data_IF_231137612130
#
_entry.id   IF_231137612130
#
_cell.length_a   1.000
_cell.length_b   1.000
_cell.length_c   1.000
_cell.angle_alpha   90.00
_cell.angle_beta   90.00
_cell.angle_gamma   90.00
#
_symmetry.space_group_name_H-M   'P 1'
#
loop_
_entity.id
_entity.type
_entity.pdbx_description
1 polymer ?
#
# COMPACT_ATOMS: atom_id res chain seq x y z
N UNK A 1 -48.21 46.46 -16.26
CA UNK A 1 -46.67 47.09 -17.09
C UNK A 1 -45.50 46.35 -17.76
N UNK A 2 -44.97 46.19 -19.47
CA UNK A 2 -44.53 45.68 -19.83
C UNK A 2 -43.13 46.08 -19.74
N UNK A 3 -42.21 45.05 -19.78
CA UNK A 3 -41.07 44.96 -19.80
C UNK A 3 -40.36 43.71 -20.33
N UNK A 4 -40.17 44.12 -22.22
CA UNK A 4 -39.34 43.04 -22.74
C UNK A 4 -37.95 43.38 -22.68
N UNK A 5 -36.76 42.39 -22.92
CA UNK A 5 -35.58 42.96 -23.22
C UNK A 5 -35.26 42.08 -24.24
N UNK A 6 -34.52 43.34 -25.50
CA UNK A 6 -34.65 43.44 -26.62
C UNK A 6 -33.01 42.28 -26.75
N UNK A 7 -33.60 41.67 -27.82
CA UNK A 7 -32.77 40.85 -28.95
C UNK A 7 -31.57 41.64 -30.34
N UNK A 8 -30.01 41.58 -29.19
CA UNK A 8 -29.10 42.11 -30.20
C UNK A 8 -29.12 41.11 -31.38
N UNK A 9 -28.82 41.57 -32.51
CA UNK A 9 -28.84 40.18 -34.01
C UNK A 9 -27.19 40.88 -34.50
N UNK A 10 -26.09 40.43 -34.01
CA UNK A 10 -24.78 40.56 -34.65
C UNK A 10 -24.80 39.72 -36.17
N UNK A 11 -24.83 40.24 -37.15
CA UNK A 11 -24.85 39.80 -38.35
C UNK A 11 -22.84 39.85 -38.74
N UNK A 12 -22.47 38.75 -38.58
CA UNK A 12 -20.60 38.17 -39.15
C UNK A 12 -20.94 37.46 -40.76
N UNK A 13 -20.18 38.74 -41.22
CA UNK A 13 -19.86 38.38 -42.86
C UNK A 13 -18.70 36.95 -42.59
N UNK A 14 -18.73 35.90 -43.46
CA UNK A 14 -18.47 35.25 -44.25
C UNK A 14 -17.39 35.44 -45.09
N UNK A 15 -16.42 36.03 -45.38
CA UNK A 15 -15.62 35.99 -46.51
C UNK A 15 -15.33 34.30 -46.82
N UNK A 16 -16.06 33.94 -48.16
CA UNK A 16 -15.34 32.61 -48.84
C UNK A 16 -13.91 33.14 -49.36
N UNK A 17 -13.29 31.67 -49.36
CA UNK A 17 -12.12 31.47 -49.64
C UNK A 17 -11.78 30.10 -50.41
N UNK A 18 -11.67 30.52 -51.92
CA UNK A 18 -11.87 29.12 -52.81
C UNK A 18 -10.77 28.40 -52.48
N UNK A 19 -10.66 26.82 -52.61
CA UNK A 19 -9.86 25.52 -51.66
C UNK A 19 -9.20 25.44 -53.48
N UNK A 20 -7.84 25.54 -53.36
CA UNK A 20 -7.36 25.13 -54.51
C UNK A 20 -7.19 23.40 -54.76
N UNK A 21 -7.48 22.42 -55.36
CA UNK A 21 -7.32 20.81 -55.62
C UNK A 21 -5.79 20.94 -56.01
N UNK A 22 -5.11 20.53 -54.53
CA UNK A 22 -3.97 19.99 -54.69
C UNK A 22 -3.73 18.47 -55.05
N UNK A 23 -3.00 17.55 -55.93
CA UNK A 23 -2.85 16.07 -55.98
C UNK A 23 -2.56 15.61 -54.58
N UNK A 24 -3.04 14.35 -54.29
CA UNK A 24 -2.66 13.44 -53.19
C UNK A 24 -1.89 12.15 -53.81
N UNK A 25 -0.08 13.06 -53.74
CA UNK A 25 0.43 11.87 -53.25
C UNK A 25 0.71 10.82 -52.22
N UNK A 26 0.39 9.51 -52.56
CA UNK A 26 0.32 8.67 -51.33
C UNK A 26 1.18 8.69 -50.19
N UNK A 27 1.07 9.38 -48.96
CA UNK A 27 1.75 9.12 -48.09
C UNK A 27 1.59 7.30 -47.32
N UNK A 28 2.69 7.22 -47.44
CA UNK A 28 2.57 5.33 -46.98
C UNK A 28 2.45 5.88 -45.35
N UNK A 29 0.98 5.66 -45.31
CA UNK A 29 0.45 5.38 -43.73
C UNK A 29 1.46 4.33 -42.76
N UNK A 30 2.55 5.31 -42.23
CA UNK A 30 3.28 4.73 -41.07
C UNK A 30 2.56 4.45 -39.88
N UNK A 31 1.88 2.94 -39.54
CA UNK A 31 1.62 2.86 -38.48
C UNK A 31 2.44 3.22 -37.12
N UNK A 32 2.56 4.44 -36.74
CA UNK A 32 2.72 4.32 -35.44
C UNK A 32 2.18 3.91 -34.50
N UNK A 33 2.89 2.64 -34.11
CA UNK A 33 2.38 1.85 -33.14
C UNK A 33 2.40 3.49 -32.05
N UNK A 34 1.15 3.47 -31.37
CA UNK A 34 0.73 4.15 -30.26
C UNK A 34 1.44 3.02 -29.20
N UNK A 35 2.50 2.75 -28.40
CA UNK A 35 2.95 3.09 -27.81
C UNK A 35 2.47 4.27 -26.50
N UNK A 36 1.71 3.54 -25.52
CA UNK A 36 1.46 4.17 -24.22
C UNK A 36 2.56 5.17 -23.94
N UNK A 37 2.89 5.98 -23.96
CA UNK A 37 4.24 6.33 -23.44
C UNK A 37 4.17 6.36 -21.87
N UNK A 38 4.79 5.28 -21.13
CA UNK A 38 5.24 4.87 -20.12
C UNK A 38 6.45 5.88 -19.54
N UNK A 39 6.26 6.58 -19.18
CA UNK A 39 7.15 6.83 -18.48
C UNK A 39 8.51 6.62 -18.48
N UNK A 40 9.54 7.45 -18.92
CA UNK A 40 10.70 6.60 -18.64
C UNK A 40 11.35 6.60 -17.64
N UNK A 41 10.92 5.44 -16.36
CA UNK A 41 11.60 6.05 -15.04
C UNK A 41 13.19 5.87 -14.99
N UNK A 42 13.99 5.02 -15.76
CA UNK A 42 15.51 4.79 -15.93
C UNK A 42 15.60 6.48 -16.29
N UNK A 43 15.32 6.90 -17.34
CA UNK A 43 15.75 8.44 -17.95
C UNK A 43 15.63 9.05 -16.72
N UNK A 44 14.52 9.50 -15.58
CA UNK A 44 14.76 9.74 -14.23
C UNK A 44 15.67 9.26 -13.47
N UNK A 45 16.19 8.22 -13.35
CA UNK A 45 16.85 7.58 -12.44
C UNK A 45 18.23 8.22 -13.11
N UNK A 46 18.96 8.26 -14.00
CA UNK A 46 19.86 8.84 -14.44
C UNK A 46 20.12 10.72 -14.64
N UNK A 47 18.99 11.26 -14.79
CA UNK A 47 18.44 12.40 -14.29
C UNK A 47 18.77 12.60 -13.03
N UNK A 48 18.42 12.37 -11.98
CA UNK A 48 18.27 12.14 -10.31
C UNK A 48 19.58 11.98 -9.98
N UNK A 49 20.34 11.03 -10.46
CA UNK A 49 21.67 10.63 -10.50
C UNK A 49 23.10 12.04 -10.68
N UNK A 50 22.44 12.59 -12.09
CA UNK A 50 23.19 13.75 -12.11
C UNK A 50 23.03 14.66 -11.50
N UNK A 51 22.07 14.98 -10.96
CA UNK A 51 21.75 16.06 -10.07
C UNK A 51 22.27 15.88 -8.20
N UNK A 52 22.29 14.33 -8.07
CA UNK A 52 23.25 14.20 -6.92
C UNK A 52 24.16 14.42 -7.01
N UNK A 53 24.82 14.21 -7.92
CA UNK A 53 26.35 14.48 -8.24
C UNK A 53 26.10 16.39 -8.60
N UNK A 54 25.82 17.04 -9.02
CA UNK A 54 25.83 18.13 -9.32
C UNK A 54 25.43 19.23 -7.46
N UNK A 55 25.06 18.33 -7.05
CA UNK A 55 24.18 19.10 -5.77
C UNK A 55 25.48 19.12 -4.19
N UNK A 56 26.95 17.97 -4.72
CA UNK A 56 27.69 17.63 -3.96
C UNK A 56 29.19 19.17 -3.89
N UNK A 57 28.87 19.76 -4.89
CA UNK A 57 29.30 21.02 -5.23
C UNK A 57 28.92 22.26 -4.67
N UNK A 58 27.40 22.14 -4.53
CA UNK A 58 26.55 23.01 -3.86
C UNK A 58 26.77 23.66 -2.13
N UNK A 59 26.96 24.49 -1.70
CA UNK A 59 27.30 24.80 -0.35
C UNK A 59 25.79 25.58 0.42
N UNK A 60 25.62 25.52 1.38
CA UNK A 60 24.77 26.94 2.19
C UNK A 60 25.45 28.23 2.00
N UNK A 61 24.79 29.53 1.41
CA UNK A 61 25.31 30.45 0.97
C UNK A 61 25.60 30.80 -0.60
N UNK A 62 25.79 29.44 -1.20
CA UNK A 62 25.93 29.16 -2.68
C UNK A 62 25.34 30.49 -3.45
N UNK A 63 25.27 31.09 -4.18
CA UNK A 63 24.72 31.73 -5.10
C UNK A 63 23.85 31.01 -6.10
N UNK A 64 22.67 31.28 -6.56
CA UNK A 64 21.70 30.74 -7.26
C UNK A 64 20.52 31.70 -7.95
N UNK A 65 19.91 30.72 -8.76
CA UNK A 65 18.65 31.66 -9.74
C UNK A 65 17.37 30.95 -9.64
N UNK A 66 16.49 31.69 -9.80
CA UNK A 66 15.32 31.40 -10.02
C UNK A 66 14.66 30.39 -8.20
N UNK A 67 13.62 29.88 -8.51
CA UNK A 67 12.87 29.60 -7.49
C UNK A 67 13.45 27.91 -7.31
N UNK A 68 14.87 27.62 -7.43
CA UNK A 68 14.95 25.96 -7.65
C UNK A 68 14.95 25.59 -5.95
N UNK A 69 14.79 24.20 -5.74
CA UNK A 69 14.99 23.20 -4.75
C UNK A 69 16.25 22.51 -4.79
N UNK A 70 17.04 22.25 -4.31
CA UNK A 70 18.35 21.51 -4.45
C UNK A 70 18.83 20.94 -2.89
N UNK A 71 19.95 20.35 -3.11
CA UNK A 71 20.18 19.50 -1.83
C UNK A 71 21.81 20.23 -2.23
N UNK A 72 22.52 20.75 -0.27
CA UNK A 72 24.01 20.50 -0.63
C UNK A 72 24.73 19.87 0.03
N UNK A 73 26.38 19.70 -0.11
CA UNK A 73 27.46 19.18 0.10
C UNK A 73 27.30 17.98 1.80
N UNK A 74 26.35 19.36 2.36
CA UNK A 74 26.22 18.35 3.61
C UNK A 74 25.45 17.63 4.03
N UNK A 75 24.12 17.48 2.74
CA UNK A 75 23.18 16.70 2.79
C UNK A 75 22.04 18.00 3.09
N UNK A 76 21.71 18.61 3.52
CA UNK A 76 20.82 19.42 3.62
C UNK A 76 19.90 19.93 2.32
N UNK A 77 18.99 20.04 2.84
CA UNK A 77 18.23 20.53 1.37
C UNK A 77 17.83 21.90 1.43
N UNK A 78 18.13 22.69 0.50
CA UNK A 78 18.04 24.21 0.55
C UNK A 78 17.56 24.55 -0.65
N UNK A 79 16.88 25.88 -0.63
CA UNK A 79 16.06 26.42 -1.53
C UNK A 79 16.64 28.14 -1.56
N UNK A 80 16.65 28.56 -3.32
CA UNK A 80 17.03 29.73 -3.49
C UNK A 80 16.31 30.62 -2.80
N UNK A 81 16.60 31.31 -2.11
CA UNK A 81 16.04 32.99 -1.55
C UNK A 81 17.22 34.53 -1.60
N UNK A 82 16.04 34.86 -2.60
CA UNK A 82 17.21 36.59 -2.58
C UNK A 82 18.47 36.22 -3.40
N UNK A 83 18.47 35.44 -4.49
CA UNK A 83 19.66 35.19 -5.28
C UNK A 83 21.00 34.16 -4.40
N UNK A 84 20.56 33.33 -3.12
CA UNK A 84 21.90 32.95 -2.26
C UNK A 84 20.86 31.24 -1.76
N UNK A 85 21.56 30.33 -1.81
CA UNK A 85 21.50 28.84 -1.15
C UNK A 85 20.79 28.70 -0.11
N UNK A 86 19.52 29.16 0.79
CA UNK A 86 19.57 28.52 2.39
C UNK A 86 19.09 27.23 2.56
N UNK A 87 20.25 26.85 3.24
CA UNK A 87 19.90 25.41 3.82
C UNK A 87 19.09 25.04 5.15
N UNK A 88 17.98 23.75 5.05
CA UNK A 88 17.35 23.06 6.23
C UNK A 88 17.38 22.18 6.59
N UNK A 89 18.29 21.75 7.45
CA UNK A 89 18.54 20.30 7.66
C UNK A 89 17.19 19.35 7.80
N UNK A 90 17.83 18.76 7.07
CA UNK A 90 16.79 17.17 7.24
C UNK A 90 16.67 16.37 8.00
N UNK A 91 15.14 16.13 8.76
CA UNK A 91 15.51 15.35 10.30
C UNK A 91 15.80 14.19 10.28
N UNK A 92 16.00 13.44 11.52
CA UNK A 92 17.21 12.91 12.28
C UNK A 92 17.41 12.13 11.15
N UNK A 93 18.84 10.85 10.75
CA UNK A 93 19.00 10.04 9.77
C UNK A 93 18.48 10.19 8.30
N UNK A 94 17.84 11.40 7.98
CA UNK A 94 17.68 11.46 6.46
C UNK A 94 18.81 12.92 5.79
N UNK A 95 18.94 12.21 4.39
CA UNK A 95 19.65 13.19 3.43
C UNK A 95 19.14 13.80 2.49
N UNK A 96 19.36 15.22 2.31
CA UNK A 96 18.60 15.43 1.02
C UNK A 96 19.06 15.25 -0.22
N UNK A 97 18.41 14.46 -0.85
CA UNK A 97 18.70 14.16 -2.30
C UNK A 97 17.36 14.30 -3.93
N UNK A 98 17.78 14.46 -4.56
CA UNK A 98 17.24 14.25 -6.00
C UNK A 98 16.73 12.73 -6.09
N UNK A 99 15.35 12.58 -6.42
CA UNK A 99 14.41 11.47 -6.49
C UNK A 99 13.95 11.31 -7.88
N UNK A 100 13.81 9.68 -8.32
CA UNK A 100 13.07 9.74 -9.83
C UNK A 100 11.78 9.93 -9.47
N UNK A 101 10.49 10.32 -10.26
CA UNK A 101 9.64 10.43 -10.52
C UNK A 101 9.22 9.25 -11.45
N UNK A 102 7.96 8.59 -10.50
CA UNK A 102 7.16 7.28 -10.85
C UNK A 102 6.01 7.50 -11.60
N UNK A 103 5.86 8.65 -11.73
CA UNK A 103 4.54 8.78 -12.55
C UNK A 103 4.15 9.98 -13.57
N UNK A 104 5.62 10.26 -13.67
CA UNK A 104 5.72 11.61 -14.71
C UNK A 104 7.48 11.47 -14.90
N UNK A 105 7.59 12.29 -15.80
CA UNK A 105 8.77 12.79 -16.19
C UNK A 105 10.06 13.42 -15.01
N UNK A 106 11.18 13.40 -14.95
CA UNK A 106 11.75 14.55 -14.10
C UNK A 106 11.72 14.08 -12.78
N UNK A 107 12.00 14.46 -11.95
CA UNK A 107 12.92 14.32 -10.67
C UNK A 107 12.33 15.20 -9.84
N UNK A 108 12.49 14.28 -8.34
CA UNK A 108 11.77 15.66 -6.99
C UNK A 108 13.02 15.55 -6.01
N UNK A 109 13.65 16.94 -5.32
CA UNK A 109 14.45 17.06 -4.42
C UNK A 109 13.43 16.89 -3.10
N UNK A 110 13.92 16.05 -2.18
CA UNK A 110 13.36 15.97 -0.66
C UNK A 110 14.16 15.13 0.06
N UNK A 111 14.26 15.32 1.08
CA UNK A 111 14.92 14.20 2.58
C UNK A 111 14.29 13.14 2.61
N UNK A 112 15.52 12.21 2.54
CA UNK A 112 15.12 10.80 2.43
C UNK A 112 16.33 9.93 3.30
N UNK A 113 16.02 8.48 3.73
CA UNK A 113 17.22 7.87 3.87
C UNK A 113 18.13 7.62 2.90
N UNK A 114 19.38 7.50 3.06
CA UNK A 114 20.11 6.97 2.12
C UNK A 114 20.29 5.76 1.40
N UNK A 115 19.72 4.47 2.18
CA UNK A 115 19.10 3.13 1.41
C UNK A 115 17.84 3.56 0.54
N UNK A 116 17.36 4.71 1.02
CA UNK A 116 15.87 4.65 0.45
C UNK A 116 16.45 5.14 -0.74
N UNK A 117 17.44 6.13 -1.39
CA UNK A 117 17.66 7.04 -2.56
C UNK A 117 18.72 6.04 -3.92
N UNK A 118 19.18 5.08 -2.71
CA UNK A 118 19.86 3.81 -3.72
C UNK A 118 19.07 3.08 -4.29
N UNK A 119 17.90 2.41 -3.37
CA UNK A 119 16.88 1.58 -3.88
C UNK A 119 16.00 2.18 -5.27
N UNK A 120 15.48 3.67 -4.91
CA UNK A 120 14.77 4.35 -5.34
C UNK A 120 15.44 4.25 -7.18
N UNK A 121 16.75 4.99 -7.07
CA UNK A 121 16.92 4.81 -8.17
C UNK A 121 17.45 3.26 -8.98
N UNK A 122 17.62 2.75 -7.99
CA UNK A 122 17.99 1.11 -8.93
C UNK A 122 16.49 0.37 -9.11
N UNK A 123 15.49 0.81 -8.43
CA UNK A 123 13.94 0.32 -8.98
C UNK A 123 13.62 1.34 -10.15
N UNK A 124 14.03 2.58 -10.56
CA UNK A 124 13.55 3.22 -11.29
C UNK A 124 14.31 2.91 -12.79
N UNK A 125 15.50 2.06 -12.28
CA UNK A 125 16.18 1.47 -13.57
C UNK A 125 15.48 -0.64 -13.91
N UNK A 126 14.76 -0.75 -13.14
CA UNK A 126 14.48 -1.92 -13.64
C UNK A 126 14.67 -2.96 -12.79
N UNK A 127 15.84 -2.88 -11.82
CA UNK A 127 16.93 -3.25 -10.87
C UNK A 127 15.79 -4.05 -9.64
N UNK A 128 16.14 -4.62 -9.21
CA UNK A 128 15.44 -5.39 -7.68
C UNK A 128 17.16 -4.73 -7.04
N UNK A 129 16.85 -3.91 -6.68
CA UNK A 129 18.64 -3.93 -5.21
C UNK A 129 18.46 -4.83 -4.53
N UNK A 130 19.27 -5.83 -4.08
CA UNK A 130 18.85 -6.71 -2.79
C UNK A 130 19.19 -5.68 -1.85
N UNK A 131 17.81 -5.08 -0.94
CA UNK A 131 18.13 -4.33 0.27
C UNK A 131 19.30 -5.52 1.30
N UNK A 132 20.10 -5.07 1.49
CA UNK A 132 20.64 -5.31 2.70
C UNK A 132 19.73 -5.43 3.83
N UNK A 133 19.18 -6.44 3.83
CA UNK A 133 18.32 -6.64 5.19
C UNK A 133 16.71 -6.85 5.01
N UNK A 134 16.38 -7.23 3.33
CA UNK A 134 15.33 -7.47 3.07
C UNK A 134 15.50 -9.10 3.66
N UNK A 135 13.85 -9.16 4.62
CA UNK A 135 14.06 -10.95 4.78
C UNK A 135 13.80 -11.65 4.00
N UNK A 136 14.62 -12.54 3.59
CA UNK A 136 14.88 -13.82 2.87
C UNK A 136 13.69 -14.66 3.14
N UNK A 137 12.78 -15.57 2.75
CA UNK A 137 12.19 -16.91 3.09
C UNK A 137 13.04 -17.52 3.28
N UNK A 138 13.28 -18.92 4.52
CA UNK A 138 13.80 -20.06 4.28
C UNK A 138 13.97 -20.93 3.36
N UNK A 139 14.88 -21.57 3.48
CA UNK A 139 14.47 -22.07 1.55
C UNK A 139 13.82 -23.56 1.86
N UNK A 140 13.24 -23.95 2.81
CA UNK A 140 12.11 -24.88 3.30
C UNK A 140 10.96 -24.37 2.61
N UNK A 141 10.43 -23.01 3.11
CA UNK A 141 9.68 -22.96 2.88
C UNK A 141 9.62 -21.84 1.07
N UNK A 142 10.70 -21.81 0.31
CA UNK A 142 11.05 -21.53 -0.88
C UNK A 142 9.77 -22.30 -1.94
N UNK A 143 9.41 -23.69 -1.72
CA UNK A 143 9.09 -24.82 -2.71
C UNK A 143 7.48 -24.81 -2.41
N UNK A 144 6.82 -23.99 -2.02
CA UNK A 144 5.25 -23.77 -1.97
C UNK A 144 4.48 -22.20 -2.90
N UNK A 145 5.44 -21.73 -3.04
CA UNK A 145 5.39 -20.25 -3.60
C UNK A 145 5.74 -20.44 -5.45
N UNK A 146 4.76 -20.96 -6.08
CA UNK A 146 4.96 -20.40 -7.75
C UNK A 146 5.40 -19.15 -8.03
N UNK A 147 6.62 -18.60 -7.59
CA UNK A 147 6.60 -17.44 -8.08
C UNK A 147 5.92 -17.10 -9.49
N UNK A 148 4.43 -16.21 -10.06
CA UNK A 148 3.90 -15.21 -10.69
C UNK A 148 5.21 -14.58 -11.09
N UNK A 149 5.65 -14.87 -11.94
CA UNK A 149 6.18 -13.98 -13.46
C UNK A 149 5.54 -13.41 -14.19
N UNK A 150 4.27 -12.39 -14.01
CA UNK A 150 4.03 -11.85 -14.66
C UNK A 150 4.07 -10.33 -14.64
N UNK A 151 5.42 -9.79 -15.92
CA UNK A 151 5.58 -8.70 -16.37
C UNK A 151 5.26 -7.38 -15.19
N UNK A 152 6.38 -6.78 -15.16
CA UNK A 152 6.81 -5.64 -14.44
C UNK A 152 5.84 -4.69 -15.05
N UNK A 153 4.99 -3.87 -14.94
CA UNK A 153 3.80 -3.04 -15.45
C UNK A 153 3.00 -2.38 -14.60
N UNK A 154 3.29 -1.23 -13.51
CA UNK A 154 3.16 -0.57 -12.57
C UNK A 154 1.65 -1.18 -12.12
N UNK A 155 1.39 -2.13 -11.45
CA UNK A 155 -0.29 -2.37 -10.96
C UNK A 155 -0.21 -2.16 -9.81
N UNK A 156 -1.41 -1.18 -9.95
CA UNK A 156 -2.41 -0.92 -8.70
C UNK A 156 -1.97 -2.17 -7.64
N UNK A 157 -1.46 -1.58 -6.16
CA UNK A 157 -0.65 -2.65 -5.21
C UNK A 157 -1.86 -3.42 -5.61
N UNK A 158 -1.76 -4.92 -6.25
CA UNK A 158 -2.32 -6.07 -6.09
C UNK A 158 -2.93 -6.52 -4.79
N UNK A 159 -3.68 -6.54 -4.60
CA UNK A 159 -4.59 -6.61 -3.34
C UNK A 159 -5.00 -8.29 -3.84
N UNK A 160 -5.00 -8.79 -2.65
CA UNK A 160 -5.94 -10.34 -2.36
C UNK A 160 -7.36 -9.79 -1.09
N UNK A 161 -8.20 -9.28 -1.88
CA UNK A 161 -9.48 -8.67 -1.10
C UNK A 161 -10.02 -9.65 -0.75
N UNK A 162 -11.07 -10.07 0.60
CA UNK A 162 -12.01 -11.01 0.59
C UNK A 162 -13.14 -10.64 0.69
N UNK A 163 -13.81 -11.70 -0.69
CA UNK A 163 -15.25 -10.57 -1.09
C UNK A 163 -16.33 -11.23 -0.66
N UNK A 164 -15.96 -12.41 0.82
CA UNK A 164 -16.98 -12.91 1.56
C UNK A 164 -16.98 -12.18 2.93
N UNK A 165 -16.73 -10.86 3.04
CA UNK A 165 -16.39 -10.12 3.86
C UNK A 165 -17.72 -9.70 4.14
N UNK A 166 -18.76 -8.85 3.27
CA UNK A 166 -20.11 -8.13 3.13
C UNK A 166 -21.12 -9.56 4.44
N UNK A 167 -21.00 -10.87 3.44
CA UNK A 167 -21.89 -11.84 3.92
C UNK A 167 -21.21 -12.09 5.33
N UNK A 168 -19.75 -12.12 5.79
CA UNK A 168 -19.94 -12.97 7.09
C UNK A 168 -20.16 -11.49 8.15
N UNK A 169 -19.83 -10.39 8.04
CA UNK A 169 -20.63 -9.45 8.91
C UNK A 169 -22.08 -9.72 9.22
N UNK A 170 -22.51 -9.73 7.92
CA UNK A 170 -24.08 -9.87 8.11
C UNK A 170 -24.62 -11.40 9.08
N UNK A 171 -23.97 -11.84 8.78
CA UNK A 171 -23.81 -13.16 9.78
C UNK A 171 -24.07 -12.87 10.95
N UNK A 172 -23.45 -12.23 11.50
CA UNK A 172 -23.43 -11.69 12.89
C UNK A 172 -23.80 -10.94 13.25
N UNK A 173 -24.28 -9.57 12.30
CA UNK A 173 -25.67 -9.14 12.66
C UNK A 173 -26.96 -9.30 13.08
N UNK A 174 -27.15 -10.47 12.10
CA UNK A 174 -28.44 -11.33 12.53
C UNK A 174 -28.59 -12.05 13.50
N UNK A 175 -27.08 -12.44 13.98
CA UNK A 175 -26.97 -13.47 15.13
C UNK A 175 -27.21 -12.58 16.24
N UNK A 176 -26.68 -11.39 16.35
CA UNK A 176 -26.86 -10.43 17.60
C UNK A 176 -27.85 -9.80 17.65
N UNK A 177 -28.61 -9.36 16.61
CA UNK A 177 -29.86 -9.00 16.53
C UNK A 177 -30.97 -9.69 17.08
N UNK A 178 -30.96 -11.42 17.25
CA UNK A 178 -31.58 -12.26 17.09
C UNK A 178 -31.13 -12.70 18.87
N UNK A 179 -30.03 -12.16 19.36
CA UNK A 179 -29.63 -13.02 20.91
C UNK A 179 -30.44 -12.65 21.77
N UNK A 180 -31.36 -11.80 21.77
CA UNK A 180 -31.23 -11.07 23.27
C UNK A 180 -30.94 -10.16 24.06
N UNK A 181 -29.54 -10.29 24.12
CA UNK A 181 -28.11 -9.29 24.30
C UNK A 181 -28.75 -7.73 24.35
N UNK A 182 -28.11 -7.09 24.82
CA UNK A 182 -27.77 -5.52 24.58
C UNK A 182 -27.47 -5.35 23.38
N UNK A 183 -28.02 -5.00 22.68
CA UNK A 183 -27.95 -4.51 20.70
C UNK A 183 -27.67 -2.95 21.05
N UNK A 184 -28.07 -2.73 22.30
CA UNK A 184 -28.30 -0.78 22.04
C UNK A 184 -26.37 -0.35 22.17
N UNK A 185 -26.24 -0.47 23.66
CA UNK A 185 -25.12 0.09 24.52
C UNK A 185 -24.15 -0.45 23.85
N UNK A 186 -23.08 0.38 22.99
CA UNK A 186 -22.37 -0.08 22.13
C UNK A 186 -22.00 -0.24 20.73
N UNK A 187 -23.89 -0.21 20.40
CA UNK A 187 -24.23 -1.51 19.22
C UNK A 187 -23.43 -2.19 18.52
N UNK A 188 -23.20 -3.41 19.32
CA UNK A 188 -22.25 -4.64 19.24
C UNK A 188 -22.69 -5.53 17.73
N UNK A 189 -24.03 -5.05 17.24
CA UNK A 189 -24.40 -5.76 16.24
C UNK A 189 -23.33 -5.39 14.62
N UNK A 190 -23.48 -4.00 15.09
CA UNK A 190 -22.87 -3.20 14.00
C UNK A 190 -21.43 -3.24 14.31
N UNK A 191 -20.69 -2.92 15.31
CA UNK A 191 -19.52 -2.39 15.62
C UNK A 191 -18.53 -3.35 15.71
N UNK A 192 -19.05 -4.57 16.47
CA UNK A 192 -17.98 -5.83 16.43
C UNK A 192 -17.95 -7.20 14.88
N UNK A 193 -18.59 -7.18 14.12
CA UNK A 193 -18.37 -7.79 12.73
C UNK A 193 -17.80 -6.73 11.76
N UNK A 194 -18.28 -5.61 11.63
CA UNK A 194 -18.85 -4.49 10.46
C UNK A 194 -17.61 -3.49 10.97
N UNK A 195 -17.77 -2.70 11.66
CA UNK A 195 -16.23 -1.46 11.60
C UNK A 195 -15.47 -2.32 12.48
N UNK A 196 -15.21 -2.48 13.68
CA UNK A 196 -14.23 -3.21 13.92
C UNK A 196 -14.25 -4.44 13.48
N UNK A 197 -14.38 -5.09 12.89
CA UNK A 197 -14.20 -6.48 12.24
C UNK A 197 -13.68 -6.59 11.23
N UNK A 198 -14.22 -5.64 10.38
CA UNK A 198 -13.68 -5.34 8.96
C UNK A 198 -12.37 -5.08 8.92
N UNK A 199 -12.02 -3.54 9.97
CA UNK A 199 -10.86 -2.78 9.92
C UNK A 199 -9.78 -4.21 10.62
N UNK A 200 -10.09 -4.97 11.26
CA UNK A 200 -9.03 -5.97 12.20
C UNK A 200 -8.21 -6.69 11.04
N UNK A 201 -9.45 -7.13 9.52
CA UNK A 201 -9.14 -8.36 8.86
C UNK A 201 -8.63 -7.10 7.76
N UNK A 202 -7.97 -6.39 7.52
CA UNK A 202 -7.60 -5.11 6.54
C UNK A 202 -5.84 -5.77 7.33
N UNK A 203 -5.13 -5.47 5.95
CA UNK A 203 -3.42 -6.41 5.90
C UNK A 203 -3.01 -5.25 6.79
N UNK A 204 -3.60 -4.23 6.82
CA UNK A 204 -2.59 -3.05 7.50
C UNK A 204 -2.60 -3.09 9.20
N UNK A 205 -3.71 -3.61 9.72
CA UNK A 205 -4.33 -3.62 11.07
C UNK A 205 -3.12 -4.40 12.11
N UNK A 206 -3.30 -4.50 13.41
CA UNK A 206 -2.32 -4.92 14.25
C UNK A 206 -2.65 -6.25 14.04
N UNK A 207 -1.80 -7.00 14.32
CA UNK A 207 -2.19 -8.64 14.37
C UNK A 207 -2.62 -9.07 15.07
N UNK A 208 -2.64 -8.23 16.60
CA UNK A 208 -3.63 -8.94 17.40
C UNK A 208 -5.10 -8.33 17.48
N UNK A 209 -5.58 -7.61 16.85
CA UNK A 209 -6.51 -6.66 16.14
C UNK A 209 -7.91 -7.91 16.63
N UNK A 210 -7.61 -8.52 15.52
CA UNK A 210 -8.37 -9.86 14.61
C UNK A 210 -9.05 -10.47 15.93
N UNK A 211 -8.09 -10.68 17.12
CA UNK A 211 -8.14 -11.67 18.15
C UNK A 211 -8.86 -10.63 19.21
N UNK A 212 -8.34 -9.80 19.31
CA UNK A 212 -9.26 -8.51 20.08
C UNK A 212 -10.81 -8.75 19.65
N UNK A 213 -11.05 -8.18 18.63
CA UNK A 213 -12.22 -8.14 18.10
C UNK A 213 -13.20 -9.63 18.64
N UNK A 214 -12.41 -10.79 18.12
CA UNK A 214 -12.83 -11.98 18.30
C UNK A 214 -13.38 -12.54 19.97
N UNK A 215 -12.65 -11.63 20.99
CA UNK A 215 -12.39 -11.66 22.41
C UNK A 215 -13.36 -10.97 22.70
N UNK A 216 -13.83 -9.59 21.95
CA UNK A 216 -15.65 -9.01 21.95
C UNK A 216 -16.36 -9.39 21.86
N UNK A 217 -16.59 -10.20 20.72
CA UNK A 217 -17.17 -11.45 20.83
C UNK A 217 -18.22 -12.18 20.92
N UNK A 218 -17.11 -12.74 22.19
CA UNK A 218 -17.04 -13.96 23.15
C UNK A 218 -17.80 -12.87 24.41
N UNK A 219 -17.06 -11.32 24.70
CA UNK A 219 -17.65 -10.95 25.52
C UNK A 219 -19.27 -10.99 25.63
N UNK A 220 -19.28 -10.37 24.53
CA UNK A 220 -20.70 -10.15 24.38
C UNK A 220 -21.68 -11.27 24.04
N UNK A 221 -21.59 -12.54 23.64
CA UNK A 221 -21.68 -13.52 23.96
C UNK A 221 -22.27 -14.23 25.22
N UNK A 222 -21.46 -13.90 26.05
CA UNK A 222 -21.45 -13.92 27.77
C UNK A 222 -22.48 -13.05 28.56
N UNK A 223 -22.68 -12.13 27.62
CA UNK A 223 -23.50 -11.12 28.27
C UNK A 223 -24.72 -11.72 29.08
N UNK A 224 -25.70 -10.56 29.77
CA UNK A 224 -26.64 -11.19 30.53
C UNK A 224 -27.85 -11.39 29.26
N UNK A 225 -28.85 -11.78 29.18
CA UNK A 225 -30.02 -12.16 28.51
C UNK A 225 -29.52 -12.44 26.97
N UNK A 226 -28.84 -12.67 26.43
CA UNK A 226 -28.10 -13.55 25.80
C UNK A 226 -28.61 -14.81 25.08
N UNK A 227 -29.44 -15.38 24.51
CA UNK A 227 -29.90 -16.73 24.64
C UNK A 227 -29.39 -17.83 23.39
N UNK A 228 -28.40 -17.15 22.55
CA UNK A 228 -27.85 -18.03 21.18
C UNK A 228 -26.61 -18.12 21.53
N UNK A 229 -26.33 -18.11 22.76
CA UNK A 229 -24.94 -17.96 23.16
C UNK A 229 -23.66 -18.68 22.35
N UNK A 230 -23.93 -19.81 21.94
CA UNK A 230 -23.39 -21.11 21.61
C UNK A 230 -22.91 -20.80 19.91
N UNK A 231 -23.86 -19.91 19.29
CA UNK A 231 -23.98 -19.81 18.05
C UNK A 231 -23.18 -18.05 17.63
N UNK A 232 -23.18 -17.64 18.63
CA UNK A 232 -22.24 -16.56 18.48
C UNK A 232 -20.66 -16.30 18.77
N UNK A 233 -20.24 -17.68 19.71
CA UNK A 233 -19.29 -18.17 19.93
C UNK A 233 -18.27 -18.81 18.70
N UNK A 234 -19.24 -19.46 18.34
CA UNK A 234 -18.97 -20.82 17.17
C UNK A 234 -18.78 -19.36 16.09
N UNK A 235 -19.48 -18.70 15.94
CA UNK A 235 -19.13 -17.06 14.51
C UNK A 235 -17.71 -16.74 15.27
N UNK A 236 -17.82 -16.08 16.35
CA UNK A 236 -16.24 -15.66 17.02
C UNK A 236 -15.11 -16.86 16.58
N UNK A 237 -15.40 -18.11 16.89
CA UNK A 237 -14.40 -18.61 16.51
C UNK A 237 -14.23 -18.89 14.68
N UNK A 238 -14.86 -18.77 14.14
CA UNK A 238 -14.64 -18.98 12.78
C UNK A 238 -13.77 -17.17 12.52
N UNK A 239 -14.56 -16.25 12.81
CA UNK A 239 -13.91 -15.06 12.64
C UNK A 239 -12.51 -15.28 13.08
N UNK A 240 -12.03 -15.30 13.95
CA UNK A 240 -10.46 -15.46 14.61
C UNK A 240 -10.07 -16.03 13.99
N UNK A 241 -10.61 -17.30 13.08
CA UNK A 241 -9.77 -18.22 12.02
C UNK A 241 -9.81 -17.70 10.31
N UNK A 242 -10.48 -16.71 10.22
CA UNK A 242 -10.59 -15.92 8.75
C UNK A 242 -9.31 -15.48 8.72
N UNK A 243 -9.29 -15.94 7.25
CA UNK A 243 -8.14 -14.95 6.54
C UNK A 243 -8.11 -13.77 7.03
N UNK A 244 -7.04 -12.91 6.75
CA UNK A 244 -6.70 -11.13 6.73
C UNK A 244 -6.64 -11.13 5.22
N UNK A 245 -7.04 -9.83 4.92
CA UNK A 245 -6.43 -9.04 3.55
C UNK A 245 -4.95 -9.21 2.79
N UNK A 246 -4.67 -9.27 2.30
CA UNK A 246 -2.93 -9.38 1.91
C UNK A 246 -2.89 -7.86 0.61
N UNK A 247 -1.74 -7.22 1.35
CA UNK A 247 -1.19 -6.31 -0.30
C UNK A 247 -0.12 -6.45 -0.58
N UNK A 248 0.45 -6.63 -1.75
CA UNK A 248 1.56 -6.46 -2.51
C UNK A 248 2.44 -5.46 -1.99
N UNK A 249 3.68 -5.89 -1.50
CA UNK A 249 4.71 -4.55 -1.46
C UNK A 249 5.81 -4.26 -1.78
N UNK A 250 6.33 -4.02 -1.76
CA UNK A 250 7.67 -3.58 -3.00
C UNK A 250 8.87 -4.62 -3.38
N UNK A 251 8.88 -5.14 -4.58
CA UNK A 251 9.31 -6.09 -5.31
C UNK A 251 8.43 -6.95 -5.11
N UNK A 252 7.05 -6.73 -5.64
CA UNK A 252 5.88 -7.68 -5.62
C UNK A 252 5.66 -8.55 -4.54
N UNK A 253 5.80 -8.13 -3.16
CA UNK A 253 5.93 -9.30 -2.58
C UNK A 253 4.57 -9.56 -1.69
N UNK A 254 3.96 -10.57 -2.08
CA UNK A 254 2.67 -10.50 -1.17
C UNK A 254 2.66 -11.56 -0.08
N UNK A 255 2.92 -10.73 0.82
CA UNK A 255 3.31 -11.67 2.89
C UNK A 255 2.02 -11.94 3.05
N UNK A 256 2.52 -12.89 4.13
CA UNK A 256 1.18 -13.52 4.65
C UNK A 256 1.50 -12.44 6.03
N UNK A 257 -0.06 -12.63 6.68
CA UNK A 257 -0.04 -12.14 7.89
C UNK A 257 0.04 -12.28 8.82
N UNK A 258 1.21 -11.78 9.81
CA UNK A 258 1.95 -12.38 10.97
C UNK A 258 0.54 -12.44 12.03
N UNK A 259 0.93 -13.32 12.95
CA UNK A 259 -0.31 -14.30 13.46
C UNK A 259 0.34 -13.37 15.23
N UNK A 260 -0.90 -12.86 15.73
CA UNK A 260 -1.14 -12.06 17.43
C UNK A 260 -0.01 -13.14 18.42
N UNK A 261 0.39 -12.68 19.12
CA UNK A 261 1.39 -12.79 20.14
C UNK A 261 0.52 -13.17 21.29
N UNK A 262 0.04 -12.62 21.43
CA UNK A 262 -1.07 -12.28 23.15
C UNK A 262 -1.81 -13.54 23.28
N UNK A 263 -1.60 -13.78 24.27
CA UNK A 263 -2.75 -15.07 24.99
C UNK A 263 -3.72 -14.34 24.93
N UNK A 264 -5.62 -15.04 23.67
CA UNK A 264 -6.65 -14.60 24.36
C UNK A 264 -7.39 -14.40 25.38
N UNK A 265 -7.89 -13.27 25.73
CA UNK A 265 -8.86 -13.07 26.68
C UNK A 265 -9.82 -14.56 27.20
N UNK A 266 -10.76 -14.73 26.23
CA UNK A 266 -11.41 -15.78 26.12
C UNK A 266 -11.06 -17.03 26.16
N UNK A 267 -11.18 -18.56 26.83
CA UNK A 267 -10.68 -19.56 26.74
C UNK A 267 -11.17 -20.52 25.25
N UNK A 268 -12.32 -19.69 24.83
CA UNK A 268 -12.58 -20.59 23.74
C UNK A 268 -12.31 -20.43 22.21
N UNK A 269 -11.40 -19.28 22.46
CA UNK A 269 -9.87 -19.29 21.08
C UNK A 269 -8.70 -19.26 21.41
N UNK A 270 -8.53 -20.33 22.61
CA UNK A 270 -7.31 -20.85 23.13
C UNK A 270 -6.85 -21.59 21.23
N UNK A 271 -5.77 -21.09 20.96
CA UNK A 271 -5.31 -21.99 20.22
C UNK A 271 -5.48 -21.94 18.28
N UNK A 272 -6.35 -20.92 18.46
CA UNK A 272 -6.85 -20.83 17.20
C UNK A 272 -6.10 -19.26 16.65
N UNK A 273 -5.67 -19.51 15.24
CA UNK A 273 -5.14 -18.46 14.84
C UNK A 273 -5.55 -18.17 13.80
N UNK A 274 -5.35 -17.11 12.65
CA UNK A 274 -6.20 -16.77 11.70
C UNK A 274 -5.32 -17.42 10.36
N UNK A 275 -6.39 -18.32 9.35
CA UNK A 275 -6.36 -18.61 8.37
C UNK A 275 -4.72 -17.68 7.51
N UNK A 276 -4.08 -17.90 6.38
CA UNK A 276 -3.28 -17.40 5.33
C UNK A 276 -4.46 -17.65 4.06
N UNK A 277 -4.50 -16.71 3.37
CA UNK A 277 -4.54 -16.31 2.52
C UNK A 277 -4.30 -16.81 0.93
N UNK A 278 -4.92 -17.52 0.43
CA UNK A 278 -3.92 -18.67 -0.79
C UNK A 278 -3.46 -17.47 -1.63
N UNK A 279 -2.13 -17.65 -2.26
CA UNK A 279 -0.91 -16.98 -2.86
C UNK A 279 -0.40 -16.03 -2.30
N UNK A 280 -0.30 -15.81 -0.76
CA UNK A 280 0.17 -15.58 -0.16
C UNK A 280 1.86 -15.97 0.40
N UNK A 281 3.14 -15.41 0.55
CA UNK A 281 4.60 -15.76 0.44
C UNK A 281 4.52 -16.95 1.73
N UNK A 282 4.86 -18.22 1.89
CA UNK A 282 4.06 -18.67 3.51
C UNK A 282 5.62 -18.83 4.29
N UNK A 283 6.61 -18.02 3.64
CA UNK A 283 8.37 -18.27 3.84
C UNK A 283 8.06 -16.48 4.71
N UNK A 284 7.14 -15.71 4.57
CA UNK A 284 7.31 -14.19 4.59
C UNK A 284 5.99 -13.75 5.03
N UNK A 285 6.39 -12.67 6.41
CA UNK A 285 5.01 -12.28 6.91
C UNK A 285 5.32 -10.91 7.16
N UNK A 286 4.31 -10.18 7.03
CA UNK A 286 4.12 -8.93 6.64
C UNK A 286 3.05 -8.29 6.40
N UNK A 287 3.11 -6.58 5.85
CA UNK A 287 2.24 -5.53 5.99
C UNK A 287 3.11 -4.47 5.10
N UNK A 288 1.32 -3.30 5.07
CA UNK A 288 2.24 -2.01 4.60
C UNK A 288 2.59 -1.35 6.01
N UNK A 289 2.09 -1.47 7.59
CA UNK A 289 2.25 -0.45 9.13
C UNK A 289 3.16 -1.83 9.72
N UNK A 290 3.70 -2.68 8.79
CA UNK A 290 4.86 -3.37 9.88
C UNK A 290 6.04 -4.35 9.04
N UNK A 291 7.13 -4.29 9.52
CA UNK A 291 8.53 -5.05 8.45
C UNK A 291 7.56 -6.24 8.43
N UNK A 292 8.30 -6.54 6.87
CA UNK A 292 8.61 -7.99 6.80
C UNK A 292 9.36 -8.88 7.54
N UNK A 293 9.16 -9.98 8.01
CA UNK A 293 9.97 -10.68 8.47
C UNK A 293 10.05 -11.89 8.19
N UNK A 294 10.78 -13.24 7.96
CA UNK A 294 10.78 -14.16 7.57
C UNK A 294 10.23 -15.32 8.58
N UNK A 295 9.83 -16.45 7.99
CA UNK A 295 9.49 -17.74 8.68
C UNK A 295 10.80 -17.83 9.60
N UNK A 296 10.03 -18.57 10.90
CA UNK A 296 10.90 -18.56 12.16
C UNK A 296 11.05 -17.37 13.05
N UNK A 297 10.84 -15.80 12.43
CA UNK A 297 10.51 -15.16 13.54
C UNK A 297 9.56 -15.24 13.93
N UNK A 298 9.37 -14.43 15.48
CA UNK A 298 8.14 -13.83 16.36
C UNK A 298 7.16 -13.67 15.61
N UNK A 299 5.61 -13.94 15.57
CA UNK A 299 4.68 -13.36 14.86
C UNK A 299 4.48 -14.42 13.33
N UNK A 300 5.36 -15.26 12.85
CA UNK A 300 5.50 -16.21 11.78
C UNK A 300 4.90 -17.53 12.21
N UNK A 301 4.93 -17.62 13.67
CA UNK A 301 3.90 -18.99 13.75
C UNK A 301 2.87 -18.78 14.71
N UNK A 302 1.34 -19.23 15.24
CA UNK A 302 0.43 -19.17 15.61
C UNK A 302 1.49 -18.87 17.14
N UNK A 303 0.56 -18.22 17.99
CA UNK A 303 1.21 -18.20 19.63
C UNK A 303 1.48 -19.86 20.17
N UNK A 304 2.75 -20.02 20.70
CA UNK A 304 3.04 -21.06 21.50
C UNK A 304 3.62 -22.11 20.44
N UNK A 305 3.19 -21.93 19.14
CA UNK A 305 3.94 -22.84 18.47
C UNK A 305 5.49 -22.38 18.09
N UNK A 306 6.16 -23.87 17.70
CA UNK A 306 7.44 -23.85 17.14
C UNK A 306 7.45 -23.30 15.46
N UNK A 307 8.43 -22.65 14.95
CA UNK A 307 8.60 -22.72 13.24
C UNK A 307 9.40 -23.70 13.43
N UNK A 308 9.15 -24.64 12.59
CA UNK A 308 10.54 -25.65 11.27
C UNK A 308 10.66 -24.83 10.53
N UNK A 309 11.88 -24.19 10.57
CA UNK A 309 12.24 -23.60 9.27
C UNK A 309 12.67 -24.40 7.90
N UNK A 310 12.40 -25.74 8.30
CA UNK A 310 13.09 -26.93 7.25
C UNK A 310 11.99 -27.01 6.33
N UNK A 311 10.43 -27.53 7.33
CA UNK A 311 9.31 -27.58 6.67
C UNK A 311 8.67 -26.60 6.33
N UNK A 312 8.87 -25.55 6.68
CA UNK A 312 7.61 -24.47 6.91
C UNK A 312 6.62 -24.78 7.31
N UNK A 313 6.71 -25.17 8.58
CA UNK A 313 5.32 -25.45 9.08
C UNK A 313 5.70 -25.07 11.02
N UNK A 314 4.48 -25.18 11.63
CA UNK A 314 4.14 -24.61 13.12
C UNK A 314 3.90 -25.97 13.78
N UNK A 315 4.32 -25.55 14.96
CA UNK A 315 4.07 -26.98 15.60
C UNK A 315 3.94 -26.66 17.31
#
# INVERSE_FOLDING_TARGET
MYFAPSLVLSLSLFSAASAAVIPQRAVARQVSSSHSKRVDTAANADDAETLNNKFKTLTAGSACSGAESVCTSDGEFAQCANGVLVATPCAGGLTCAALPLVLSRGTSVTCARPEDVTERLAEARGGSAKRAGTPEAPAGCAAKGKRSSTSSGLTIAKRIAQADLPAFAQEWQDLCLASGGDTQTGQPCVQLAGIDGIDALLAAADPCKQQDVADKMIDFANSKGVTNRAALVDYAERYRKHPRNALALAGNIMPSSPFCQKAPKNAELKGLANAQLDGVNPGLFGGPQFPVIPFGAAGSCPLGQNANVNTCTCA
#
